data_IF_621164341942
#
_entry.id   IF_621164341942
#
_cell.length_a   1.000
_cell.length_b   1.000
_cell.length_c   1.000
_cell.angle_alpha   90.00
_cell.angle_beta   90.00
_cell.angle_gamma   90.00
#
_symmetry.space_group_name_H-M   'P 1'
#
loop_
_entity.id
_entity.type
_entity.pdbx_description
1 polymer ?
#
# COMPACT_ATOMS: atom_id res chain seq x y z
N UNK A 1 -3.65 -13.19 3.07
CA UNK A 1 -2.70 -12.79 4.25
C UNK A 1 -3.48 -12.36 5.37
N UNK A 2 -3.71 -12.93 6.65
CA UNK A 2 -4.29 -12.10 7.83
C UNK A 2 -3.70 -11.22 8.59
N UNK A 3 -3.33 -10.17 7.89
CA UNK A 3 -2.37 -9.04 8.49
C UNK A 3 -2.88 -8.76 9.71
N UNK A 4 -4.21 -8.31 9.81
CA UNK A 4 -5.16 -7.68 10.92
C UNK A 4 -5.39 -8.95 12.01
N UNK A 5 -5.17 -10.56 12.06
CA UNK A 5 -5.60 -11.36 13.40
C UNK A 5 -4.06 -11.29 13.62
N UNK A 6 -3.04 -11.00 13.09
CA UNK A 6 -1.48 -11.29 13.29
C UNK A 6 -0.98 -9.57 14.60
N UNK A 7 -1.93 -8.58 14.39
CA UNK A 7 -1.90 -7.50 14.63
C UNK A 7 -2.70 -7.54 16.34
N UNK A 8 -3.45 -7.77 15.88
CA UNK A 8 -4.55 -8.54 17.42
C UNK A 8 -3.88 -9.08 18.45
N UNK A 9 -3.25 -10.58 17.44
CA UNK A 9 -2.44 -10.97 19.04
C UNK A 9 -1.20 -10.84 19.45
N UNK A 10 -0.58 -9.85 18.37
CA UNK A 10 0.64 -9.20 19.31
C UNK A 10 0.46 -8.08 19.66
N UNK A 11 -0.85 -6.90 19.71
CA UNK A 11 -1.03 -6.19 20.79
C UNK A 11 -1.95 -7.30 22.14
N UNK A 12 -2.19 -7.86 22.45
CA UNK A 12 -2.73 -8.75 23.12
C UNK A 12 -1.83 -9.60 23.82
N UNK A 13 -0.70 -9.79 23.33
CA UNK A 13 0.60 -10.68 23.79
C UNK A 13 1.50 -9.83 24.54
N UNK A 14 1.25 -9.20 23.44
CA UNK A 14 2.97 -7.59 23.86
C UNK A 14 2.39 -6.54 23.64
N UNK A 15 1.63 -5.96 24.83
CA UNK A 15 0.65 -4.40 24.84
C UNK A 15 1.40 -3.22 25.06
N UNK A 16 3.00 -3.16 25.30
CA UNK A 16 3.67 -2.15 25.47
C UNK A 16 4.97 -2.26 24.39
N UNK A 17 5.04 -1.67 23.88
CA UNK A 17 4.45 -0.29 23.56
C UNK A 17 2.93 -0.44 22.37
N UNK A 18 1.56 0.25 23.26
CA UNK A 18 0.61 0.17 22.47
C UNK A 18 0.20 0.80 21.12
N UNK A 19 -0.77 -0.50 20.55
CA UNK A 19 -0.62 0.19 18.81
C UNK A 19 -2.34 0.56 18.68
N UNK A 20 -2.95 1.25 18.41
CA UNK A 20 -4.14 1.71 18.20
C UNK A 20 -4.48 1.23 16.61
N UNK A 21 -5.03 -0.27 16.90
CA UNK A 21 -5.43 -1.60 15.71
C UNK A 21 -6.84 -0.65 14.60
N UNK A 22 -7.08 -0.53 15.40
CA UNK A 22 -8.73 0.48 15.02
C UNK A 22 -9.44 1.70 15.49
N UNK A 23 -9.57 2.47 14.18
CA UNK A 23 -10.57 3.73 14.57
C UNK A 23 -11.15 3.77 13.21
N UNK A 24 -12.30 5.27 13.64
CA UNK A 24 -13.13 4.91 12.84
C UNK A 24 -12.59 5.42 11.43
N UNK A 25 -11.41 6.33 11.84
CA UNK A 25 -10.58 7.11 10.72
C UNK A 25 -9.63 6.04 9.87
N UNK A 26 -8.78 5.32 10.55
CA UNK A 26 -8.32 3.88 9.90
C UNK A 26 -9.16 3.64 9.10
N UNK A 27 -10.74 3.08 9.54
CA UNK A 27 -11.14 1.76 8.82
C UNK A 27 -11.60 2.46 7.39
N UNK A 28 -11.93 3.88 7.30
CA UNK A 28 -12.25 4.87 6.32
C UNK A 28 -10.99 4.59 5.32
N UNK A 29 -10.11 5.14 5.95
CA UNK A 29 -8.76 5.25 5.11
C UNK A 29 -9.00 3.35 4.48
N UNK A 30 -8.60 3.01 4.85
CA UNK A 30 -8.03 1.09 4.63
C UNK A 30 -9.35 0.62 3.69
N UNK A 31 -10.30 1.30 3.87
CA UNK A 31 -11.50 0.64 2.78
C UNK A 31 -11.31 1.35 1.25
N UNK A 32 -11.33 2.55 1.23
CA UNK A 32 -10.87 3.58 0.28
C UNK A 32 -9.65 3.19 -0.09
N UNK A 33 -8.67 2.94 0.59
CA UNK A 33 -7.44 2.65 -0.10
C UNK A 33 -7.15 1.27 -0.48
N UNK A 34 -7.82 0.29 -0.31
CA UNK A 34 -8.14 -0.98 -1.03
C UNK A 34 -8.82 -0.77 -2.39
N UNK A 35 -9.71 -0.03 -2.42
CA UNK A 35 -10.41 0.56 -3.25
C UNK A 35 -9.78 1.17 -4.89
N UNK A 36 -9.66 2.00 -3.91
CA UNK A 36 -8.99 2.98 -5.47
C UNK A 36 -7.13 2.37 -5.18
N UNK A 37 -6.08 2.79 -4.40
CA UNK A 37 -4.65 2.01 -4.29
C UNK A 37 -5.00 1.06 -5.13
N UNK A 38 -5.39 0.15 -4.43
CA UNK A 38 -5.29 -1.33 -4.75
C UNK A 38 -5.76 -1.50 -6.16
N UNK A 39 -6.89 -0.57 -6.82
CA UNK A 39 -6.75 -0.66 -8.64
C UNK A 39 -5.80 -0.21 -9.47
N UNK A 40 -4.80 0.89 -8.79
CA UNK A 40 -3.69 1.61 -9.34
C UNK A 40 -2.63 0.20 -9.37
N UNK A 41 -2.29 -0.59 -8.34
CA UNK A 41 -1.15 -1.66 -8.14
C UNK A 41 -1.79 -2.54 -8.90
N UNK A 42 -2.78 -2.92 -8.87
CA UNK A 42 -3.38 -4.07 -10.05
C UNK A 42 -2.50 -3.95 -11.07
N UNK A 43 -2.95 -2.33 -11.65
CA UNK A 43 -2.20 -2.04 -13.20
C UNK A 43 -1.25 -1.92 -13.27
N UNK A 44 -0.28 -1.22 -12.14
CA UNK A 44 1.19 -0.52 -12.24
C UNK A 44 2.46 -1.65 -11.49
N UNK A 45 1.99 -2.20 -10.44
CA UNK A 45 2.79 -2.71 -9.32
C UNK A 45 2.91 -4.52 -9.88
N UNK A 46 1.49 -5.18 -9.82
CA UNK A 46 1.28 -6.43 -9.90
C UNK A 46 2.26 -6.76 -11.42
N UNK A 47 2.22 -6.41 -12.65
CA UNK A 47 3.29 -6.93 -13.83
C UNK A 47 4.31 -6.76 -13.77
N UNK A 48 5.36 -5.50 -12.61
CA UNK A 48 6.14 -5.28 -12.69
C UNK A 48 6.76 -6.00 -11.24
N UNK A 49 6.00 -6.68 -10.11
CA UNK A 49 6.42 -8.04 -9.62
C UNK A 49 7.18 -8.79 -10.19
N UNK A 50 6.96 -9.31 -11.01
CA UNK A 50 7.71 -10.93 -11.84
C UNK A 50 9.32 -10.25 -11.97
N UNK A 51 9.51 -8.90 -11.67
CA UNK A 51 10.88 -8.31 -11.62
C UNK A 51 11.97 -8.40 -10.33
N UNK A 52 11.47 -8.98 -9.45
CA UNK A 52 11.76 -8.75 -8.26
C UNK A 52 11.70 -10.06 -7.37
N UNK A 53 10.91 -11.07 -7.83
CA UNK A 53 10.72 -12.46 -7.64
C UNK A 53 11.67 -13.40 -8.15
N UNK A 54 12.16 -13.79 -7.15
CA UNK A 54 13.19 -15.43 -7.28
C UNK A 54 12.53 -16.32 -8.64
N UNK A 55 13.16 -16.64 -9.42
CA UNK A 55 12.91 -17.39 -10.48
C UNK A 55 12.27 -18.61 -10.16
N UNK A 56 12.32 -19.34 -9.44
CA UNK A 56 10.59 -20.14 -9.05
C UNK A 56 9.17 -19.93 -8.95
N UNK A 57 9.59 -18.83 -8.02
CA UNK A 57 7.92 -18.14 -7.26
C UNK A 57 7.88 -16.90 -8.65
N UNK A 58 8.66 -16.82 -9.89
CA UNK A 58 8.53 -16.13 -10.94
C UNK A 58 7.19 -17.07 -11.82
N UNK A 59 7.28 -18.55 -11.81
CA UNK A 59 6.64 -19.11 -12.71
C UNK A 59 5.08 -18.95 -12.03
N UNK A 60 5.24 -19.86 -10.87
CA UNK A 60 3.73 -19.71 -10.13
C UNK A 60 3.63 -18.46 -10.15
N UNK A 61 3.74 -17.46 -10.12
CA UNK A 61 3.20 -15.73 -9.71
C UNK A 61 2.67 -15.43 -10.83
N UNK A 62 3.17 -15.38 -12.03
CA UNK A 62 2.74 -15.82 -13.75
C UNK A 62 1.72 -16.37 -13.99
N UNK A 63 1.84 -17.54 -13.60
CA UNK A 63 0.58 -18.84 -13.67
C UNK A 63 -1.00 -18.30 -13.13
N UNK A 64 -0.55 -17.87 -11.73
CA UNK A 64 -1.79 -17.68 -10.80
C UNK A 64 -2.44 -16.38 -11.16
N UNK A 65 -1.54 -15.54 -11.37
CA UNK A 65 -2.41 -13.96 -11.51
C UNK A 65 -2.82 -13.29 -12.90
N UNK A 66 -2.18 -14.31 -14.07
CA UNK A 66 -2.84 -14.67 -15.68
C UNK A 66 -3.91 -15.44 -15.31
N UNK A 67 -4.38 -16.43 -14.52
CA UNK A 67 -5.96 -16.74 -14.25
C UNK A 67 -6.89 -16.32 -13.72
N UNK A 68 -6.25 -15.10 -12.65
CA UNK A 68 -6.92 -14.09 -11.83
C UNK A 68 -7.42 -13.07 -13.24
N UNK A 69 -6.72 -12.77 -13.89
CA UNK A 69 -7.12 -12.01 -14.78
C UNK A 69 -7.95 -12.17 -16.05
N UNK A 70 -8.38 -13.43 -15.98
CA UNK A 70 -9.25 -14.42 -16.80
C UNK A 70 -8.60 -15.22 -17.99
N UNK A 71 -7.15 -15.54 -17.67
CA UNK A 71 -6.56 -16.89 -18.20
C UNK A 71 -5.96 -16.61 -19.94
N UNK A 72 -6.58 -15.68 -20.29
CA UNK A 72 -6.07 -15.16 -21.89
C UNK A 72 -5.50 -13.80 -21.46
N UNK A 73 -5.34 -12.93 -19.94
CA UNK A 73 -4.75 -11.81 -20.46
C UNK A 73 -3.20 -11.89 -19.59
N UNK A 74 -2.37 -11.73 -20.51
CA UNK A 74 -0.60 -11.10 -19.92
C UNK A 74 -0.64 -10.07 -18.65
N UNK A 75 0.29 -10.49 -17.87
CA UNK A 75 0.99 -9.72 -17.13
C UNK A 75 0.86 -8.01 -17.71
N UNK A 76 1.87 -8.16 -18.90
CA UNK A 76 2.17 -7.05 -19.58
C UNK A 76 1.32 -6.40 -20.27
N UNK A 77 -0.09 -7.13 -20.51
CA UNK A 77 -1.39 -6.33 -21.10
C UNK A 77 -1.44 -5.15 -20.23
N UNK A 78 -1.80 -5.11 -18.96
CA UNK A 78 -2.36 -4.20 -17.91
C UNK A 78 -1.20 -2.84 -18.27
N UNK A 79 -0.34 -2.62 -18.36
CA UNK A 79 0.96 -1.83 -19.10
C UNK A 79 0.39 -1.65 -20.81
N UNK A 80 0.28 -1.85 -21.51
CA UNK A 80 0.01 -2.00 -22.98
C UNK A 80 -1.21 -0.96 -22.88
N UNK A 81 -1.14 -0.11 -24.18
CA UNK A 81 -2.26 0.66 -24.54
C UNK A 81 -2.85 1.89 -23.78
N UNK A 82 -1.32 2.73 -23.02
CA UNK A 82 -1.70 3.50 -21.95
C UNK A 82 -2.68 2.81 -20.84
N UNK A 83 -3.48 1.73 -20.61
CA UNK A 83 -4.30 1.28 -19.78
C UNK A 83 -3.41 1.76 -17.88
N UNK A 84 -2.34 2.02 -17.93
CA UNK A 84 -1.74 2.83 -16.35
C UNK A 84 -2.28 4.23 -16.10
N UNK A 85 -2.23 4.70 -17.48
CA UNK A 85 -2.00 5.98 -17.42
C UNK A 85 -3.44 6.47 -17.08
N UNK A 86 -4.34 5.46 -17.71
CA UNK A 86 -5.97 5.70 -17.65
C UNK A 86 -6.39 5.58 -15.92
N UNK A 87 -5.95 4.63 -15.59
CA UNK A 87 -6.04 4.17 -14.01
C UNK A 87 -5.40 4.72 -13.21
N UNK A 88 -4.50 5.48 -13.52
CA UNK A 88 -4.00 6.62 -12.32
C UNK A 88 -5.25 7.69 -12.52
N UNK A 89 -5.29 8.17 -13.46
CA UNK A 89 -6.64 9.46 -14.12
C UNK A 89 -8.03 9.17 -13.67
N UNK A 90 -8.45 7.80 -13.42
CA UNK A 90 -9.32 7.54 -12.94
C UNK A 90 -9.09 7.52 -11.42
N UNK A 91 -8.57 6.81 -10.80
CA UNK A 91 -7.99 6.86 -9.11
C UNK A 91 -8.02 8.21 -8.81
N UNK A 92 -7.48 9.26 -9.35
CA UNK A 92 -6.75 10.38 -8.76
C UNK A 92 -7.39 11.47 -7.58
N UNK A 93 -8.93 11.27 -7.81
CA UNK A 93 -8.89 11.95 -7.12
C UNK A 93 -9.65 11.18 -5.98
N UNK A 94 -9.90 9.84 -5.67
CA UNK A 94 -9.50 9.03 -4.75
C UNK A 94 -8.38 8.83 -4.11
N UNK A 95 -7.38 9.27 -4.84
CA UNK A 95 -6.08 8.96 -4.23
C UNK A 95 -5.77 10.05 -3.29
N UNK A 96 -6.29 11.57 -3.94
CA UNK A 96 -6.22 12.99 -3.25
C UNK A 96 -7.00 13.21 -2.23
N UNK A 97 -8.59 12.75 -2.22
CA UNK A 97 -8.92 12.15 -0.82
C UNK A 97 -8.27 11.31 0.19
N UNK A 98 -7.95 10.43 -0.04
CA UNK A 98 -6.70 9.61 0.69
C UNK A 98 -5.63 10.23 1.30
N UNK A 99 -5.25 10.86 0.67
CA UNK A 99 -4.10 11.58 1.09
C UNK A 99 -4.74 12.76 1.86
N UNK A 100 -5.92 13.63 2.00
CA UNK A 100 -6.15 14.27 2.93
C UNK A 100 -6.92 13.76 3.74
N UNK A 101 -7.30 12.86 3.98
CA UNK A 101 -7.31 11.87 5.25
C UNK A 101 -6.33 11.63 6.01
N UNK A 102 -5.21 11.16 5.35
CA UNK A 102 -4.31 11.04 5.99
C UNK A 102 -3.59 11.87 7.19
N UNK A 103 -3.76 13.62 6.29
CA UNK A 103 -3.62 14.78 6.99
C UNK A 103 -4.50 15.44 7.93
N UNK A 104 -5.26 14.40 8.75
CA UNK A 104 -6.76 15.06 9.15
C UNK A 104 -6.11 15.25 10.68
N UNK A 105 -4.99 14.76 11.08
CA UNK A 105 -4.00 15.01 12.27
C UNK A 105 -2.76 15.14 12.41
N UNK A 106 -2.54 16.13 11.03
CA UNK A 106 -0.92 16.36 10.54
C UNK A 106 -0.45 17.62 11.07
N UNK A 107 -1.56 18.16 12.43
CA UNK A 107 -0.54 19.57 13.10
C UNK A 107 -0.31 18.83 14.48
N UNK A 108 -0.92 17.47 14.57
CA UNK A 108 -0.24 16.69 15.88
C UNK A 108 0.60 15.64 15.48
N UNK A 109 1.20 15.58 14.34
CA UNK A 109 1.95 14.74 14.25
C UNK A 109 1.96 13.74 12.91
N UNK A 110 3.16 13.04 12.25
CA UNK A 110 3.10 12.43 10.78
C UNK A 110 2.27 11.37 10.93
N UNK A 111 1.75 11.11 11.70
CA UNK A 111 0.59 9.29 11.79
C UNK A 111 -0.87 10.06 11.47
N UNK A 112 -1.84 8.62 11.62
CA UNK A 112 -3.16 9.03 10.77
C UNK A 112 -3.90 9.48 12.05
N UNK A 113 -3.27 9.09 13.10
CA UNK A 113 -3.75 9.60 14.42
C UNK A 113 -2.89 10.33 15.36
N UNK A 114 -2.18 11.17 14.40
CA UNK A 114 -1.30 12.20 14.85
C UNK A 114 0.28 11.89 15.80
N UNK A 115 0.42 11.70 16.84
CA UNK A 115 1.57 11.65 17.71
C UNK A 115 2.46 10.47 17.71
N UNK A 116 1.79 8.91 17.44
CA UNK A 116 2.31 7.56 18.07
C UNK A 116 1.05 7.08 16.42
N UNK A 117 2.15 5.96 16.25
CA UNK A 117 1.73 5.13 15.01
C UNK A 117 0.91 4.46 14.88
N UNK A 118 -0.55 3.83 14.25
CA UNK A 118 -1.52 3.10 14.26
C UNK A 118 -1.35 1.87 13.21
N UNK A 119 -2.03 0.88 13.62
CA UNK A 119 -2.23 -0.18 12.33
C UNK A 119 -2.22 0.31 11.23
N UNK A 120 -2.95 1.62 10.69
CA UNK A 120 -3.46 2.14 9.45
C UNK A 120 -1.85 2.78 9.04
N UNK A 121 -1.64 3.17 9.83
CA UNK A 121 0.13 4.14 9.60
C UNK A 121 1.35 2.96 8.41
N UNK A 122 0.82 1.65 9.36
CA UNK A 122 1.89 0.38 8.96
C UNK A 122 1.26 -0.58 7.70
N UNK A 123 -0.31 -0.04 7.54
CA UNK A 123 -0.61 -0.65 6.48
C UNK A 123 -0.64 0.00 5.11
N UNK A 124 -0.22 1.30 5.23
CA UNK A 124 -0.09 2.59 4.14
C UNK A 124 1.64 2.58 3.86
N UNK A 125 2.27 2.16 5.22
CA UNK A 125 3.73 2.41 4.69
C UNK A 125 4.04 0.83 3.89
N UNK A 126 3.42 -0.17 4.08
CA UNK A 126 3.47 -1.17 3.81
C UNK A 126 3.60 -1.45 2.39
N UNK A 127 2.16 -0.75 2.53
CA UNK A 127 2.35 -1.06 0.68
C UNK A 127 2.92 0.04 -0.23
N UNK A 128 3.08 1.19 0.19
CA UNK A 128 4.25 1.98 -0.07
C UNK A 128 5.62 1.42 -0.37
N UNK A 129 6.20 0.61 0.86
CA UNK A 129 7.73 0.25 0.69
C UNK A 129 7.68 -1.26 -0.30
N UNK A 130 6.22 -1.89 -0.75
CA UNK A 130 6.02 -2.77 -1.60
C UNK A 130 6.71 -2.08 -3.18
N UNK A 131 5.55 -1.18 -3.24
CA UNK A 131 5.59 -0.26 -4.49
C UNK A 131 6.91 -0.01 -5.11
N UNK A 132 7.91 0.76 -3.63
CA UNK A 132 9.12 1.36 -4.02
C UNK A 132 10.33 -0.02 -4.36
N UNK A 133 9.94 -1.11 -3.40
CA UNK A 133 10.81 -2.35 -4.05
C UNK A 133 10.39 -2.76 -5.35
N UNK A 134 9.21 -2.72 -5.67
CA UNK A 134 8.51 -3.14 -7.10
C UNK A 134 9.24 -2.03 -8.19
N UNK A 135 8.43 -0.65 -8.19
CA UNK A 135 8.77 -0.14 -8.98
C UNK A 135 9.04 1.61 -7.81
N UNK A 136 10.24 2.21 -8.39
CA UNK A 136 10.24 3.63 -7.54
C UNK A 136 9.47 4.54 -8.10
N UNK A 137 9.46 4.73 -9.12
CA UNK A 137 8.30 5.54 -10.15
C UNK A 137 6.83 5.30 -9.47
N UNK A 138 6.30 4.51 -9.72
CA UNK A 138 5.27 4.48 -8.75
C UNK A 138 5.12 4.45 -7.54
N UNK A 139 6.24 4.15 -6.67
CA UNK A 139 6.09 5.19 -5.39
C UNK A 139 5.78 6.50 -5.57
N UNK A 140 6.87 6.81 -5.62
CA UNK A 140 7.04 8.41 -5.80
C UNK A 140 5.67 9.16 -6.53
N UNK A 141 5.38 8.56 -7.26
CA UNK A 141 4.00 8.96 -7.84
C UNK A 141 2.47 8.97 -6.94
N UNK A 142 2.63 7.66 -6.10
CA UNK A 142 1.98 7.98 -4.45
C UNK A 142 2.25 9.16 -3.55
N UNK A 143 3.59 8.85 -3.53
CA UNK A 143 4.13 9.82 -2.67
C UNK A 143 4.15 11.26 -2.85
N UNK A 144 3.68 11.97 -4.29
CA UNK A 144 3.35 12.97 -5.08
C UNK A 144 1.89 13.63 -4.52
N UNK A 145 1.16 12.61 -3.95
CA UNK A 145 -0.25 12.88 -3.13
C UNK A 145 -0.16 13.33 -1.53
N UNK A 146 -0.82 13.97 -1.08
CA UNK A 146 -0.86 14.52 -0.05
C UNK A 146 -0.59 13.81 1.30
N UNK A 147 -0.04 13.47 2.23
CA UNK A 147 -0.05 12.78 3.07
C UNK A 147 0.68 11.48 3.20
N UNK A 148 0.59 10.88 2.24
CA UNK A 148 1.19 9.60 1.47
C UNK A 148 3.04 9.98 2.63
N UNK A 149 3.61 10.16 1.85
CA UNK A 149 5.02 10.52 1.84
C UNK A 149 5.19 10.76 3.69
N UNK A 150 4.55 11.23 4.43
CA UNK A 150 4.14 12.17 5.55
C UNK A 150 4.46 10.63 6.21
N UNK A 151 3.76 9.95 6.40
CA UNK A 151 3.26 8.52 6.85
C UNK A 151 4.52 7.64 6.61
N UNK A 152 4.68 7.85 5.06
CA UNK A 152 5.94 6.82 4.73
C UNK A 152 7.17 7.02 5.65
N UNK A 153 7.85 8.22 5.47
CA UNK A 153 8.70 9.14 6.33
C UNK A 153 8.67 8.22 8.06
N UNK A 154 7.62 8.97 7.83
CA UNK A 154 6.86 8.70 9.90
C UNK A 154 7.29 7.52 10.24
N UNK A 155 6.84 5.94 9.52
CA UNK A 155 7.51 4.79 9.83
C UNK A 155 8.70 4.43 9.21
N UNK A 156 9.43 4.94 8.93
CA UNK A 156 10.88 4.46 8.75
C UNK A 156 11.85 4.01 9.62
N UNK A 157 11.79 4.15 10.98
CA UNK A 157 12.36 3.13 11.64
C UNK A 157 11.75 1.79 12.28
N UNK A 158 10.44 1.51 11.62
CA UNK A 158 10.32 0.35 11.76
C UNK A 158 10.49 -0.71 10.73
N UNK A 159 11.15 0.19 9.34
CA UNK A 159 11.19 -0.47 8.37
C UNK A 159 12.82 -0.98 8.24
N UNK A 160 13.61 -0.44 8.80
CA UNK A 160 15.29 -0.77 9.18
C UNK A 160 15.16 -2.65 9.39
N UNK A 161 15.65 -2.79 8.22
CA UNK A 161 16.51 -4.37 8.03
C UNK A 161 17.33 -4.61 8.90
N UNK A 162 17.16 -5.43 10.20
CA UNK A 162 18.05 -5.70 11.17
C UNK A 162 19.03 -7.90 10.24
N UNK A 163 19.67 -7.04 9.69
CA UNK A 163 20.88 -7.83 9.34
C UNK A 163 22.13 -8.21 9.91
#
# INVERSE_FOLDING_TARGET
MDSSRIAHFLETTYPDPPLPLVSPLGTKIENHSRLVIGSVFRTSVMPREIHVLSPCSQEYFRRTREARLGGGQRLEDLLAEGKEERSWEAAREGVQMIGELLRTNAVAGPFVLGVKPSYTDFFVAGSLEAARVVDEGVFERVCGFPGFREVYDGCAAWMERRD
#
